data_IF_698822383277
#
_entry.id   IF_698822383277
#
_cell.length_a   1.000
_cell.length_b   1.000
_cell.length_c   1.000
_cell.angle_alpha   90.00
_cell.angle_beta   90.00
_cell.angle_gamma   90.00
#
_symmetry.space_group_name_H-M   'P 1'
#
loop_
_entity.id
_entity.type
_entity.pdbx_description
1 polymer ?
#
# COMPACT_ATOMS: atom_id res chain seq x y z
N UNK A 1 8.33 -7.92 -17.56
CA UNK A 1 7.22 -7.10 -16.55
C UNK A 1 6.64 -5.64 -16.86
N UNK A 2 5.63 -5.97 -17.27
CA UNK A 2 5.00 -4.17 -18.02
C UNK A 2 4.98 -3.16 -16.52
N UNK A 3 5.27 -2.11 -16.51
CA UNK A 3 4.96 -0.99 -15.43
C UNK A 3 4.03 -0.99 -14.53
N UNK A 4 2.63 -1.62 -15.41
CA UNK A 4 1.34 -1.46 -14.11
C UNK A 4 1.47 -2.67 -13.59
N UNK A 5 1.53 -3.64 -13.99
CA UNK A 5 2.06 -5.20 -13.31
C UNK A 5 3.25 -4.88 -12.02
N UNK A 6 4.55 -3.78 -12.46
CA UNK A 6 4.99 -3.58 -11.29
C UNK A 6 4.36 -2.76 -10.30
N UNK A 7 3.86 -1.64 -10.55
CA UNK A 7 2.67 -0.95 -9.76
C UNK A 7 2.12 -1.73 -8.96
N UNK A 8 0.99 -2.78 -9.68
CA UNK A 8 0.15 -3.41 -8.78
C UNK A 8 0.73 -4.26 -7.72
N UNK A 9 2.13 -4.78 -8.04
CA UNK A 9 2.66 -5.77 -7.27
C UNK A 9 3.10 -4.57 -6.01
N UNK A 10 3.70 -3.84 -6.32
CA UNK A 10 3.80 -2.88 -5.19
C UNK A 10 3.18 -2.44 -4.32
N UNK A 11 1.81 -2.20 -5.11
CA UNK A 11 0.64 -1.46 -4.43
C UNK A 11 0.13 -2.85 -3.42
N UNK A 12 -0.05 -4.05 -4.04
CA UNK A 12 -0.48 -5.26 -3.55
C UNK A 12 0.62 -5.10 -1.83
N UNK A 13 1.58 -5.30 -2.05
CA UNK A 13 2.81 -5.33 -0.67
C UNK A 13 2.60 -4.05 0.07
N UNK A 14 1.88 -2.71 -0.32
CA UNK A 14 2.17 -1.65 0.37
C UNK A 14 0.93 -2.31 1.42
N UNK A 15 -0.18 -2.46 0.62
CA UNK A 15 -1.84 -2.61 1.44
C UNK A 15 -1.44 -3.83 2.61
N UNK A 16 -0.57 -5.22 2.11
CA UNK A 16 -0.34 -6.25 3.03
C UNK A 16 0.38 -5.56 4.18
N UNK A 17 1.50 -5.11 3.82
CA UNK A 17 2.07 -4.11 5.14
C UNK A 17 1.46 -2.97 6.22
N UNK A 18 0.13 -2.64 5.39
CA UNK A 18 -0.49 -1.66 6.19
C UNK A 18 -1.34 -2.54 6.96
N UNK A 19 -1.86 -3.36 6.50
CA UNK A 19 -2.91 -4.61 7.24
C UNK A 19 -1.72 -5.35 8.54
N UNK A 20 -0.47 -5.85 8.10
CA UNK A 20 0.43 -6.32 9.35
C UNK A 20 0.68 -5.38 10.38
N UNK A 21 0.47 -3.62 10.00
CA UNK A 21 1.33 -2.75 11.01
C UNK A 21 -0.21 -2.48 11.74
N UNK A 22 -1.42 -2.78 11.39
CA UNK A 22 -2.75 -2.28 12.05
C UNK A 22 -2.75 -3.52 13.09
N UNK A 23 -2.60 -5.01 12.47
CA UNK A 23 -2.28 -6.17 13.45
C UNK A 23 -1.62 -5.80 14.21
N UNK A 24 -0.19 -5.64 14.44
CA UNK A 24 1.06 -5.34 15.69
C UNK A 24 0.19 -4.10 16.59
N UNK A 25 -0.76 -3.30 16.11
CA UNK A 25 -1.15 -2.24 16.82
C UNK A 25 -2.38 -2.97 17.68
N UNK A 26 -3.35 -3.89 17.29
CA UNK A 26 -3.69 -4.40 18.13
C UNK A 26 -3.05 -5.34 18.94
N UNK A 27 -1.94 -6.05 18.57
CA UNK A 27 -1.62 -7.48 19.41
C UNK A 27 -0.55 -7.03 20.47
N UNK A 28 -0.09 -5.51 20.35
CA UNK A 28 0.77 -4.98 21.00
C UNK A 28 -0.11 -4.35 22.25
N UNK A 29 0.52 -4.62 23.80
CA UNK A 29 -0.14 -3.99 25.05
C UNK A 29 0.96 -2.82 24.87
N UNK A 30 2.03 -2.49 25.00
CA UNK A 30 3.08 -1.47 24.99
C UNK A 30 1.85 -0.44 23.97
N UNK A 31 1.57 1.13 24.95
CA UNK A 31 0.84 2.32 24.45
C UNK A 31 1.75 3.29 23.31
N UNK A 32 2.90 2.95 23.55
CA UNK A 32 4.12 3.83 22.45
C UNK A 32 4.09 3.16 21.27
N UNK A 33 4.20 1.74 21.38
CA UNK A 33 4.61 0.77 20.09
C UNK A 33 3.10 0.89 19.51
N UNK A 34 2.38 0.97 20.29
CA UNK A 34 0.36 0.64 19.45
C UNK A 34 0.54 2.49 18.74
N UNK A 35 1.14 3.62 19.12
CA UNK A 35 1.25 4.62 19.03
C UNK A 35 2.21 4.64 17.09
N UNK A 36 3.34 4.07 17.60
CA UNK A 36 4.07 3.67 16.31
C UNK A 36 3.62 3.16 15.37
N UNK A 37 2.84 1.60 15.26
CA UNK A 37 2.41 0.99 14.32
C UNK A 37 0.87 1.74 13.82
N UNK A 38 0.02 2.50 14.32
CA UNK A 38 -0.58 2.97 14.07
C UNK A 38 -0.43 3.88 12.82
N UNK A 39 0.56 4.86 13.37
CA UNK A 39 1.32 5.99 12.57
C UNK A 39 1.45 5.53 11.16
N UNK A 40 2.49 4.35 11.53
CA UNK A 40 3.22 3.40 10.48
C UNK A 40 2.58 3.11 9.40
N UNK A 41 1.60 2.72 9.62
CA UNK A 41 -0.10 1.78 9.01
C UNK A 41 -0.23 3.50 8.09
N UNK A 42 -0.47 4.36 8.59
CA UNK A 42 -1.41 5.28 8.52
C UNK A 42 -0.10 5.79 7.36
N UNK A 43 0.99 5.97 7.36
CA UNK A 43 2.05 6.56 6.46
C UNK A 43 1.82 5.68 5.14
N UNK A 44 1.67 4.03 5.19
CA UNK A 44 1.84 2.71 4.21
C UNK A 44 0.55 3.38 3.35
N UNK A 45 -0.55 3.03 4.32
CA UNK A 45 -1.41 3.56 3.57
C UNK A 45 -1.86 4.95 2.40
N UNK A 46 -0.94 5.79 3.18
CA UNK A 46 -0.85 6.87 1.88
C UNK A 46 0.40 6.31 1.05
N UNK A 47 0.95 5.73 1.06
CA UNK A 47 2.10 5.56 -0.10
C UNK A 47 1.57 4.70 -0.92
N UNK A 48 0.92 3.46 -0.04
CA UNK A 48 -0.25 3.15 -1.23
C UNK A 48 -1.70 3.67 -2.20
N UNK A 49 -2.19 4.88 -1.67
CA UNK A 49 -2.83 5.41 -2.71
C UNK A 49 -2.11 5.85 -3.63
N UNK A 50 -0.90 6.92 -3.35
CA UNK A 50 -0.17 7.70 -4.25
C UNK A 50 0.54 6.65 -5.30
N UNK A 51 0.79 5.51 -5.22
CA UNK A 51 0.86 4.03 -6.04
C UNK A 51 -0.30 3.62 -6.87
N UNK A 52 -1.18 3.88 -5.74
CA UNK A 52 -2.58 3.69 -6.63
C UNK A 52 -3.03 4.67 -7.93
N UNK A 53 -2.61 6.01 -7.27
CA UNK A 53 -3.21 6.81 -8.60
C UNK A 53 -2.05 6.82 -9.87
N UNK A 54 -0.78 6.73 -9.84
CA UNK A 54 -0.05 6.03 -10.64
C UNK A 54 -0.29 4.96 -11.55
N UNK A 55 -1.16 3.87 -10.86
CA UNK A 55 -1.57 2.46 -11.49
C UNK A 55 -2.61 2.95 -12.10
N UNK A 56 -3.84 3.59 -11.95
CA UNK A 56 -4.40 4.59 -12.84
C UNK A 56 -4.09 4.99 -14.15
N UNK A 57 -3.68 6.20 -13.34
CA UNK A 57 -2.62 6.77 -14.85
C UNK A 57 -2.13 5.91 -15.94
N UNK A 58 -1.02 4.54 -15.54
CA UNK A 58 -0.59 3.93 -16.25
C UNK A 58 -1.58 2.84 -17.19
N UNK A 59 -2.45 2.34 -16.24
CA UNK A 59 -3.63 2.13 -16.94
C UNK A 59 -4.60 2.52 -17.81
N UNK A 60 -4.61 3.81 -18.33
CA UNK A 60 -5.11 4.60 -19.48
C UNK A 60 -3.73 4.75 -20.47
N UNK A 61 -2.44 4.58 -20.32
CA UNK A 61 -1.60 4.86 -21.42
C UNK A 61 -1.53 3.30 -21.47
N UNK A 62 -1.57 2.16 -21.25
CA UNK A 62 -0.60 0.54 -21.78
C UNK A 62 -2.05 0.14 -22.35
N UNK A 63 -1.16 -0.39 -23.38
CA UNK A 63 -2.43 -0.90 -24.56
C UNK A 63 -3.22 -2.23 -23.70
N UNK A 64 -2.31 -2.80 -23.11
CA UNK A 64 -2.85 -4.10 -21.87
C UNK A 64 -3.93 -4.37 -21.00
N UNK A 65 -4.60 -2.69 -20.99
CA UNK A 65 -5.45 -2.24 -20.11
C UNK A 65 -6.69 -1.83 -20.85
N UNK A 66 -6.10 -1.78 -22.28
CA UNK A 66 -7.60 -1.62 -22.90
C UNK A 66 -8.34 -2.34 -23.41
N UNK A 67 -8.79 -3.94 -23.70
CA UNK A 67 -9.04 -4.73 -23.89
C UNK A 67 -8.93 -5.19 -24.86
#
# INVERSE_FOLDING_TARGET
MPTGNKLEQALASAKGLAAQLKTFELDTDNQEAKQMFKQLATDVDNVAQAIQGRLDFVKQEEPQYRG
#
